data_IF_729098665107
#
_entry.id   IF_729098665107
#
_cell.length_a   1.000
_cell.length_b   1.000
_cell.length_c   1.000
_cell.angle_alpha   90.00
_cell.angle_beta   90.00
_cell.angle_gamma   90.00
#
_symmetry.space_group_name_H-M   'P 1'
#
loop_
_entity.id
_entity.type
_entity.pdbx_description
1 polymer ?
#
# COMPACT_ATOMS: atom_id res chain seq x y z
N UNK A 1 -0.45 -5.46 -7.74
CA UNK A 1 -1.66 -5.40 -8.92
C UNK A 1 -1.64 -4.54 -9.73
N UNK A 2 -2.18 -4.69 -10.58
CA UNK A 2 -2.56 -3.53 -11.61
C UNK A 2 -4.22 -3.33 -11.92
N UNK A 3 -4.45 -2.36 -12.23
CA UNK A 3 -5.82 -1.86 -12.27
C UNK A 3 -5.79 -0.47 -13.24
N UNK A 4 -7.16 -0.31 -14.18
CA UNK A 4 -7.54 0.96 -14.82
C UNK A 4 -8.76 0.58 -14.84
N UNK A 5 -9.17 2.10 -13.87
CA UNK A 5 -10.52 2.21 -13.91
C UNK A 5 -11.09 3.51 -14.99
N UNK A 6 -12.33 4.04 -15.05
CA UNK A 6 -12.79 5.09 -15.76
C UNK A 6 -12.34 6.36 -14.82
N UNK A 7 -12.49 7.29 -15.79
CA UNK A 7 -12.92 8.83 -14.98
C UNK A 7 -13.93 9.62 -15.02
N UNK A 8 -14.95 8.77 -14.47
CA UNK A 8 -16.46 9.46 -15.09
C UNK A 8 -16.65 10.47 -13.99
N UNK A 9 -16.41 9.90 -12.59
CA UNK A 9 -16.57 10.60 -11.23
C UNK A 9 -15.35 11.25 -10.30
N UNK A 10 -14.34 10.51 -10.90
CA UNK A 10 -12.69 11.40 -10.52
C UNK A 10 -12.12 10.41 -9.31
N UNK A 11 -13.17 9.71 -8.78
CA UNK A 11 -13.01 8.66 -8.10
C UNK A 11 -12.38 7.62 -7.91
N UNK A 12 -12.94 6.87 -8.59
CA UNK A 12 -12.63 5.28 -9.17
C UNK A 12 -11.62 4.95 -8.71
N UNK A 13 -10.17 5.63 -9.43
CA UNK A 13 -8.66 5.05 -9.07
C UNK A 13 -8.57 5.05 -7.30
N UNK A 14 -9.03 6.39 -6.84
CA UNK A 14 -8.88 6.29 -5.76
C UNK A 14 -9.59 5.18 -4.22
N UNK A 15 -10.78 4.67 -5.49
CA UNK A 15 -11.40 3.66 -4.47
C UNK A 15 -10.84 2.43 -5.27
N UNK A 16 -10.50 2.07 -5.93
CA UNK A 16 -9.37 0.98 -6.37
C UNK A 16 -8.22 0.94 -5.68
N UNK A 17 -7.29 2.38 -5.03
CA UNK A 17 -6.29 2.10 -4.80
C UNK A 17 -6.96 1.52 -3.10
N UNK A 18 -7.62 1.53 -3.02
CA UNK A 18 -8.28 1.34 -1.06
C UNK A 18 -8.42 -0.09 -1.20
N UNK A 19 -9.13 -0.68 -2.20
CA UNK A 19 -9.43 -1.76 -2.57
C UNK A 19 -7.84 -2.65 -2.54
N UNK A 20 -7.21 -2.31 -3.16
CA UNK A 20 -5.82 -3.05 -3.40
C UNK A 20 -4.78 -3.14 -1.82
N UNK A 21 -4.79 -1.91 -1.11
CA UNK A 21 -4.30 -1.62 -0.32
C UNK A 21 -5.14 -2.57 1.23
N UNK A 22 -6.49 -2.77 0.99
CA UNK A 22 -7.26 -3.48 1.69
C UNK A 22 -6.85 -5.36 1.57
N UNK A 23 -6.52 -5.70 0.47
CA UNK A 23 -6.40 -7.09 -0.67
C UNK A 23 -4.69 -7.51 0.39
N UNK A 24 -3.94 -6.10 0.15
CA UNK A 24 -2.75 -6.49 0.67
C UNK A 24 -2.92 -7.08 2.19
N UNK A 25 -3.49 -5.77 3.13
CA UNK A 25 -3.95 -6.02 4.36
C UNK A 25 -4.08 -7.57 4.71
N UNK A 26 -5.15 -8.02 4.00
CA UNK A 26 -6.05 -9.20 4.24
C UNK A 26 -4.79 -10.15 3.57
N UNK A 27 -4.04 -10.51 2.65
CA UNK A 27 -2.86 -11.05 2.75
C UNK A 27 -1.76 -11.54 3.76
N UNK A 28 -1.41 -10.14 4.35
CA UNK A 28 -0.43 -10.33 5.62
C UNK A 28 -0.55 -10.90 6.73
N UNK A 29 -1.79 -10.27 6.57
CA UNK A 29 -2.85 -10.76 8.17
C UNK A 29 -2.99 -12.12 8.03
N UNK A 30 -3.22 -13.38 6.85
CA UNK A 30 -3.60 -14.51 6.95
C UNK A 30 -1.80 -14.93 6.72
N UNK A 31 -1.21 -14.58 6.25
CA UNK A 31 0.50 -15.32 6.52
C UNK A 31 0.55 -15.16 8.00
N UNK A 32 0.26 -14.13 8.96
CA UNK A 32 0.32 -13.62 10.33
C UNK A 32 1.54 -12.90 10.41
N UNK A 33 1.88 -11.55 9.44
CA UNK A 33 2.45 -10.78 9.29
C UNK A 33 2.05 -9.65 10.82
N UNK A 34 3.05 -9.12 11.37
CA UNK A 34 2.72 -7.93 12.35
C UNK A 34 3.10 -7.02 11.48
N UNK A 35 2.19 -5.95 11.18
CA UNK A 35 2.84 -5.00 10.06
C UNK A 35 2.19 -3.51 10.18
N UNK A 36 2.29 -2.29 9.85
CA UNK A 36 1.88 -1.24 9.79
C UNK A 36 1.64 -0.20 8.35
N UNK A 37 0.89 0.42 7.79
CA UNK A 37 0.30 0.65 6.59
C UNK A 37 1.07 2.18 6.71
N UNK A 38 1.80 2.71 6.07
CA UNK A 38 2.19 4.78 5.86
C UNK A 38 1.44 4.93 4.62
N UNK A 39 1.11 6.53 5.05
CA UNK A 39 0.94 7.21 4.00
C UNK A 39 2.17 8.07 3.54
N UNK A 40 2.47 7.58 2.95
CA UNK A 40 3.68 8.29 2.03
C UNK A 40 3.86 10.05 1.87
N UNK A 41 5.23 10.22 2.09
CA UNK A 41 5.28 11.42 2.22
C UNK A 41 5.30 12.05 1.06
N UNK A 42 4.78 13.01 0.47
CA UNK A 42 5.23 13.81 -1.12
C UNK A 42 6.69 13.75 -1.62
N UNK A 43 7.46 13.56 -0.91
CA UNK A 43 8.51 13.38 -1.22
C UNK A 43 9.46 12.27 -1.34
N UNK A 44 8.41 11.32 -1.52
CA UNK A 44 8.81 9.47 -1.48
C UNK A 44 7.86 8.93 -2.41
N UNK A 45 6.77 9.92 -3.04
CA UNK A 45 6.08 9.75 -4.26
C UNK A 45 6.57 9.19 -5.61
N UNK A 46 7.60 9.96 -5.76
CA UNK A 46 8.28 9.38 -7.37
C UNK A 46 7.56 10.49 -8.59
N UNK A 47 7.94 9.86 -9.71
CA UNK A 47 7.28 10.98 -10.66
C UNK A 47 6.00 10.28 -11.09
N UNK A 48 5.25 8.81 -11.06
CA UNK A 48 4.04 8.85 -11.45
C UNK A 48 2.94 9.19 -10.61
N UNK A 49 3.49 8.92 -9.23
CA UNK A 49 2.29 8.40 -7.84
C UNK A 49 1.70 9.92 -7.53
N UNK A 50 0.44 9.68 -7.60
CA UNK A 50 -0.99 10.72 -6.97
C UNK A 50 -0.56 10.33 -5.27
N UNK A 51 -0.78 9.48 -5.18
CA UNK A 51 -0.87 8.98 -3.69
C UNK A 51 0.04 7.69 -3.53
N UNK A 52 0.69 7.31 -2.66
CA UNK A 52 1.46 6.19 -2.43
C UNK A 52 1.08 5.31 -1.25
N UNK A 53 0.91 4.35 -0.76
CA UNK A 53 0.72 3.73 0.61
C UNK A 53 1.81 2.28 0.56
N UNK A 54 2.49 2.84 1.50
CA UNK A 54 3.91 1.41 2.07
C UNK A 54 3.15 0.80 2.74
N UNK A 55 3.41 -0.76 3.05
CA UNK A 55 3.25 -1.81 3.88
C UNK A 55 4.47 -2.37 4.02
N UNK A 56 4.83 -2.18 5.38
CA UNK A 56 5.86 -2.60 6.41
C UNK A 56 5.56 -3.83 7.42
N UNK A 57 6.48 -4.79 7.26
CA UNK A 57 6.24 -5.87 8.49
C UNK A 57 7.16 -5.98 9.30
N UNK A 58 7.53 -6.17 10.82
CA UNK A 58 8.04 -6.81 11.89
C UNK A 58 8.94 -7.55 11.16
N UNK A 59 10.50 -7.33 11.26
CA UNK A 59 11.43 -8.51 10.85
C UNK A 59 12.48 -8.52 12.16
N UNK A 60 11.83 -9.57 13.08
CA UNK A 60 12.42 -9.85 14.51
C UNK A 60 13.55 -9.83 14.30
N UNK A 61 14.41 -10.89 13.06
CA UNK A 61 15.84 -10.73 12.72
C UNK A 61 16.66 -9.62 12.69
N UNK A 62 15.93 -8.71 12.39
CA UNK A 62 16.65 -7.05 12.06
C UNK A 62 16.21 -6.10 13.13
N UNK A 63 15.52 -6.52 13.91
CA UNK A 63 14.55 -5.41 14.88
C UNK A 63 14.22 -4.19 14.95
N UNK A 64 13.93 -4.35 13.46
CA UNK A 64 12.92 -3.46 12.88
C UNK A 64 12.02 -3.39 11.54
N UNK A 65 11.05 -2.58 11.15
CA UNK A 65 10.40 -2.56 10.34
C UNK A 65 10.88 -2.70 8.64
N UNK A 66 10.37 -3.69 8.02
CA UNK A 66 10.90 -3.07 6.45
C UNK A 66 9.68 -3.43 5.64
N UNK A 67 9.84 -2.88 4.13
CA UNK A 67 8.77 -2.35 3.42
C UNK A 67 8.37 -3.80 2.68
N UNK A 68 7.49 -4.42 2.68
CA UNK A 68 7.02 -5.81 1.76
C UNK A 68 5.82 -5.46 1.02
N UNK A 69 5.52 -4.49 0.97
CA UNK A 69 4.07 -3.87 -0.18
C UNK A 69 4.20 -2.46 -0.25
N UNK A 70 3.54 -1.86 -1.52
CA UNK A 70 3.50 -0.91 -1.63
C UNK A 70 2.82 -0.36 -3.31
N UNK A 71 2.08 0.54 -2.98
CA UNK A 71 1.08 0.64 -4.20
C UNK A 71 0.99 2.29 -4.94
#
# INVERSE_FOLDING_TARGET
MFGVTAAETGTESAELLAEFVGLQKEIFSELGLHFRVLDMPTQELGLPAYRKFDIEAWMPGRGKYGEVGGG
#
